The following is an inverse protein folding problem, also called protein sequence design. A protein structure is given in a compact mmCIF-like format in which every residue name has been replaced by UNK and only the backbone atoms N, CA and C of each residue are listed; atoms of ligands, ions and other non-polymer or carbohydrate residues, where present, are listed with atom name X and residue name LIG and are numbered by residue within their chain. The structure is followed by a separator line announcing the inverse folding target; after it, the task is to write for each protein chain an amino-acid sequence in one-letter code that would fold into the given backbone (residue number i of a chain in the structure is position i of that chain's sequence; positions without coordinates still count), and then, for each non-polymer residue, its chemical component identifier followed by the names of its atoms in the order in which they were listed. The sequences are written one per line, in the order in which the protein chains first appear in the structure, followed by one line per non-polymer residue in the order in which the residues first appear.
data_IF_593623027433
#
_entry.id   IF_593623027433
#
_cell.length_a   1.000
_cell.length_b   1.000
_cell.length_c   1.000
_cell.angle_alpha   90.00
_cell.angle_beta   90.00
_cell.angle_gamma   90.00
#
_symmetry.space_group_name_H-M   'P 1'
#
loop_
_entity.id
_entity.type
_entity.pdbx_description
1 polymer ?
#
# COMPACT_ATOMS: atom_id res chain seq x y z
N UNK A 1 14.78 17.07 5.99
CA UNK A 1 13.63 18.14 6.05
C UNK A 1 13.45 18.20 7.40
N UNK A 2 13.71 19.17 7.93
CA UNK A 2 13.35 19.30 9.55
C UNK A 2 12.02 20.48 9.63
N UNK A 3 11.04 19.60 9.55
CA UNK A 3 9.59 20.97 9.74
C UNK A 3 10.07 21.25 10.84
N UNK A 4 9.42 22.70 11.27
CA UNK A 4 9.77 24.10 11.89
C UNK A 4 9.18 22.97 13.10
N UNK A 5 9.55 22.92 14.68
CA UNK A 5 8.92 22.49 15.49
C UNK A 5 9.23 21.05 15.80
N UNK A 6 9.15 20.75 16.85
CA UNK A 6 9.16 19.64 17.81
C UNK A 6 7.55 18.05 17.46
N UNK A 7 7.04 18.99 16.36
CA UNK A 7 5.70 18.89 16.54
C UNK A 7 5.56 18.26 15.15
N UNK A 8 5.72 16.94 15.01
CA UNK A 8 5.43 15.97 13.83
C UNK A 8 4.17 16.08 13.66
N UNK A 9 4.15 15.99 12.70
CA UNK A 9 2.30 16.09 11.87
C UNK A 9 1.49 14.81 12.73
N UNK A 10 0.76 15.63 13.56
CA UNK A 10 -0.05 15.37 14.63
C UNK A 10 -1.91 14.59 13.74
N UNK A 11 -1.53 14.46 12.56
CA UNK A 11 -2.85 14.67 11.61
C UNK A 11 -2.33 14.24 10.30
N UNK A 12 -2.38 12.70 9.44
CA UNK A 12 -2.18 12.51 8.26
C UNK A 12 -3.69 11.78 7.89
N UNK A 13 -3.90 12.83 6.18
CA UNK A 13 -5.26 12.08 5.42
C UNK A 13 -4.67 11.50 4.19
N UNK A 14 -4.18 10.16 3.86
CA UNK A 14 -4.42 9.59 2.61
C UNK A 14 -4.66 9.95 1.17
N UNK A 15 -4.87 10.40 0.70
CA UNK A 15 -4.86 11.08 -0.66
C UNK A 15 -4.69 9.68 -2.10
N UNK A 16 -4.48 8.84 -1.59
CA UNK A 16 -4.25 7.07 -2.56
C UNK A 16 -5.05 6.28 -1.24
N UNK A 17 -5.67 5.57 -2.35
CA UNK A 17 -5.62 4.08 -1.97
C UNK A 17 -4.71 3.08 -1.93
N UNK A 18 -3.94 2.60 -1.11
CA UNK A 18 -2.89 1.49 -1.71
C UNK A 18 -1.70 1.54 -0.52
N UNK A 19 -0.63 2.71 -0.55
CA UNK A 19 0.51 1.89 0.81
C UNK A 19 0.35 2.10 2.17
N UNK A 20 -0.87 2.99 2.41
CA UNK A 20 -1.20 2.95 3.73
C UNK A 20 0.22 3.71 4.70
N UNK A 21 0.94 4.82 4.21
CA UNK A 21 1.35 5.59 5.01
C UNK A 21 1.33 6.17 6.06
N UNK A 22 0.06 6.22 6.49
CA UNK A 22 -0.20 7.35 7.56
C UNK A 22 -0.67 6.29 8.66
N UNK A 23 -0.19 4.51 8.52
CA UNK A 23 -0.22 3.67 9.44
C UNK A 23 0.72 3.30 9.53
N UNK A 24 2.18 3.37 8.98
CA UNK A 24 3.30 2.83 8.82
C UNK A 24 4.44 2.83 9.16
N UNK A 25 5.09 2.58 10.06
CA UNK A 25 6.57 3.41 10.40
C UNK A 25 7.73 3.34 9.31
N UNK A 26 7.36 3.17 7.97
CA UNK A 26 8.14 2.31 6.66
C UNK A 26 8.09 3.55 6.07
N UNK A 27 9.40 4.08 5.21
CA UNK A 27 8.95 5.14 4.33
C UNK A 27 10.59 5.04 3.44
N UNK A 28 9.96 5.03 2.08
CA UNK A 28 11.00 5.05 1.47
C UNK A 28 11.78 6.11 0.49
N UNK A 29 13.02 6.84 0.52
CA UNK A 29 13.37 7.51 0.34
C UNK A 29 14.27 7.52 -1.40
N UNK A 30 14.16 8.12 -2.06
CA UNK A 30 14.82 7.63 -3.36
C UNK A 30 15.51 9.05 -3.24
N UNK A 31 17.33 8.33 -3.64
CA UNK A 31 18.48 9.19 -4.20
C UNK A 31 18.16 9.20 -5.60
N UNK A 32 17.74 10.40 -6.86
CA UNK A 32 18.06 9.85 -8.41
C UNK A 32 19.79 10.41 -8.57
N UNK A 33 20.81 10.72 -7.99
CA UNK A 33 22.02 10.87 -8.30
C UNK A 33 22.63 9.61 -8.22
N UNK A 34 22.34 8.74 -7.27
CA UNK A 34 23.16 7.46 -6.86
C UNK A 34 22.06 6.51 -7.77
N UNK A 35 20.73 6.66 -8.05
CA UNK A 35 19.81 5.72 -8.62
C UNK A 35 19.67 4.89 -7.48
N UNK A 36 19.21 5.24 -6.37
CA UNK A 36 19.10 3.92 -5.57
C UNK A 36 17.73 4.41 -4.35
N UNK A 37 17.52 3.83 -3.74
CA UNK A 37 16.72 3.88 -2.88
C UNK A 37 16.95 2.93 -1.28
N UNK A 38 16.28 4.52 -0.38
CA UNK A 38 16.53 3.54 0.77
C UNK A 38 15.63 3.40 1.76
N UNK A 39 15.40 2.34 2.22
CA UNK A 39 14.17 2.19 3.39
C UNK A 39 14.30 2.76 4.55
N UNK A 40 13.56 3.58 4.87
CA UNK A 40 13.81 4.20 6.60
C UNK A 40 13.03 3.57 7.21
N UNK A 41 13.17 3.46 8.79
CA UNK A 41 11.93 2.74 9.80
C UNK A 41 12.04 3.64 11.20
N UNK A 42 11.02 4.05 11.39
CA UNK A 42 11.46 5.21 12.43
C UNK A 42 9.77 5.02 13.22
N UNK A 43 9.71 4.49 14.37
CA UNK A 43 8.51 4.63 15.30
C UNK A 43 7.57 6.03 15.18
N UNK A 44 8.65 7.25 15.34
CA UNK A 44 8.37 8.03 15.23
C UNK A 44 6.91 9.11 13.88
N UNK A 45 7.65 8.55 12.76
CA UNK A 45 7.19 8.95 11.19
C UNK A 45 5.54 8.40 11.17
N UNK A 46 5.04 7.45 12.65
CA UNK A 46 3.67 7.36 12.76
C UNK A 46 2.58 8.62 13.22
N UNK A 47 1.43 9.45 12.20
CA UNK A 47 0.71 10.33 12.87
C UNK A 47 -0.27 9.75 14.28
N UNK A 48 -0.14 10.65 14.79
CA UNK A 48 -1.02 10.38 15.90
C UNK A 48 -2.57 10.29 15.48
N UNK A 49 -3.11 10.96 14.50
CA UNK A 49 -4.39 10.27 14.08
C UNK A 49 -4.49 10.14 13.17
N UNK A 50 -4.64 9.60 11.94
CA UNK A 50 -4.97 9.30 10.51
C UNK A 50 -6.31 9.24 10.65
N UNK A 51 -6.92 10.51 9.30
CA UNK A 51 -8.25 10.81 8.91
C UNK A 51 -8.23 10.14 7.85
N UNK A 52 -8.63 8.83 7.69
CA UNK A 52 -9.38 8.16 6.20
C UNK A 52 -10.31 8.56 5.47
N UNK A 53 -10.66 9.41 4.92
CA UNK A 53 -11.66 10.25 3.78
C UNK A 53 -11.74 9.81 2.28
N UNK A 54 -12.49 9.18 1.77
CA UNK A 54 -12.93 9.16 0.59
C UNK A 54 -12.50 9.92 -0.55
N UNK A 55 -13.35 10.88 -0.29
CA UNK A 55 -13.37 11.98 -0.79
C UNK A 55 -11.95 12.36 -1.34
N UNK A 56 -10.98 12.61 -0.07
CA UNK A 56 -9.49 12.80 -0.51
C UNK A 56 -9.26 11.91 -1.60
N UNK A 57 -9.82 10.33 -1.99
CA UNK A 57 -8.93 10.21 -3.33
C UNK A 57 -9.97 10.18 -4.32
N UNK A 58 -10.37 11.12 -4.41
CA UNK A 58 -11.53 11.12 -5.64
C UNK A 58 -11.44 11.62 -6.77
N UNK A 59 -9.43 12.54 -6.70
CA UNK A 59 -9.43 12.85 -7.82
C UNK A 59 -8.08 11.68 -8.47
N UNK A 60 -8.21 10.63 -8.26
CA UNK A 60 -6.88 9.78 -8.43
C UNK A 60 -7.54 8.82 -9.79
N UNK A 61 -6.34 9.14 -10.69
CA UNK A 61 -6.45 8.52 -12.56
C UNK A 61 -6.76 6.87 -12.03
N UNK A 62 -7.56 6.35 -12.86
CA UNK A 62 -7.57 4.71 -12.62
C UNK A 62 -6.39 4.14 -13.02
N UNK A 63 -5.60 4.27 -13.67
CA UNK A 63 -4.59 4.04 -13.97
C UNK A 63 -3.71 3.89 -12.38
N UNK A 64 -3.72 5.08 -11.86
CA UNK A 64 -3.21 4.75 -10.27
C UNK A 64 -3.76 4.29 -9.30
N UNK A 65 -5.49 4.25 -9.25
CA UNK A 65 -6.59 3.63 -8.43
C UNK A 65 -6.04 2.19 -8.41
N UNK A 66 -6.03 1.50 -9.99
CA UNK A 66 -5.66 0.09 -9.95
C UNK A 66 -3.99 -0.52 -9.68
N UNK A 67 -2.86 0.76 -9.67
CA UNK A 67 -1.30 0.41 -9.01
C UNK A 67 -2.08 0.11 -7.97
N UNK A 68 -2.29 1.29 -7.05
CA UNK A 68 -2.28 1.14 -5.66
C UNK A 68 -3.50 0.67 -4.98
N UNK A 69 -4.25 -0.02 -5.59
CA UNK A 69 -4.68 -0.74 -4.51
C UNK A 69 -4.79 -1.91 -4.83
N UNK A 70 -3.97 -2.46 -6.36
CA UNK A 70 -2.98 -3.82 -6.20
C UNK A 70 -1.78 -3.72 -5.00
N UNK A 71 -1.24 -2.91 -5.08
CA UNK A 71 -0.28 -2.81 -4.06
C UNK A 71 -0.88 -3.09 -2.05
N UNK A 72 -1.76 -2.24 -2.21
CA UNK A 72 -2.76 -2.41 -1.11
C UNK A 72 -3.06 -4.08 -0.80
N UNK A 73 -3.67 -5.04 -2.12
CA UNK A 73 -3.88 -6.13 -2.08
C UNK A 73 -2.36 -7.29 -1.64
N UNK A 74 -1.38 -6.71 -2.54
CA UNK A 74 0.17 -7.24 -2.08
C UNK A 74 -0.01 -7.34 -0.80
N UNK A 75 0.35 -6.04 -0.02
CA UNK A 75 0.51 -5.84 1.27
C UNK A 75 -0.44 -7.04 2.32
N UNK A 76 -1.45 -6.98 2.07
CA UNK A 76 -2.77 -8.30 3.00
C UNK A 76 -2.63 -9.14 2.58
N UNK A 77 -1.69 -9.55 1.70
CA UNK A 77 -1.19 -10.99 1.15
C UNK A 77 0.01 -11.47 1.80
N UNK A 78 0.79 -10.57 1.42
CA UNK A 78 1.94 -10.75 2.43
C UNK A 78 1.76 -11.03 3.87
N UNK A 79 1.41 -9.90 4.56
CA UNK A 79 0.97 -9.95 5.59
C UNK A 79 0.53 -11.21 6.41
N UNK A 80 -0.16 -11.44 5.26
CA UNK A 80 -1.10 -13.05 6.10
C UNK A 80 -0.20 -14.29 5.79
N UNK A 81 0.65 -14.24 4.92
CA UNK A 81 1.45 -15.07 4.41
C UNK A 81 2.94 -15.44 5.88
N UNK A 82 3.57 -14.16 5.75
CA UNK A 82 4.71 -13.54 6.32
C UNK A 82 4.37 -14.49 7.96
N UNK A 83 5.81 -15.85 8.18
CA UNK A 83 6.04 -16.03 9.35
C UNK A 83 5.82 -15.26 10.97
N UNK A 84 5.52 -14.04 10.56
CA UNK A 84 5.69 -13.23 11.78
C UNK A 84 3.88 -13.02 11.92
N UNK A 85 3.30 -13.59 11.18
CA UNK A 85 1.69 -13.70 11.34
C UNK A 85 1.34 -14.52 12.20
N UNK A 86 0.07 -14.13 13.15
CA UNK A 86 -0.56 -14.49 13.98
C UNK A 86 -2.26 -14.31 14.09
N UNK A 87 -2.82 -14.79 14.69
CA UNK A 87 -4.34 -14.94 14.70
C UNK A 87 -4.91 -13.40 14.64
N UNK A 88 -5.05 -12.50 15.46
CA UNK A 88 -5.26 -11.46 15.05
C UNK A 88 -5.03 -10.43 14.16
N UNK A 89 -3.71 -10.42 13.43
CA UNK A 89 -3.10 -10.39 11.95
C UNK A 89 -3.60 -10.73 11.27
N UNK A 90 -3.70 -12.31 11.11
CA UNK A 90 -5.03 -12.59 10.42
C UNK A 90 -6.39 -12.35 9.89
N UNK A 91 -7.07 -12.20 10.75
CA UNK A 91 -8.54 -11.41 10.92
C UNK A 91 -8.09 -9.99 10.19
N UNK A 92 -7.26 -9.43 10.26
CA UNK A 92 -7.40 -8.20 9.65
C UNK A 92 -6.68 -7.95 8.25
N UNK A 93 -5.48 -9.23 7.54
CA UNK A 93 -5.37 -9.38 6.59
C UNK A 93 -6.35 -10.07 5.64
N UNK A 94 -7.16 -11.31 5.90
CA UNK A 94 -8.11 -11.67 5.57
C UNK A 94 -9.17 -10.68 5.32
N UNK A 95 -9.57 -9.77 6.05
CA UNK A 95 -10.92 -8.31 6.16
C UNK A 95 -10.24 -7.71 4.67
N UNK A 96 -8.92 -7.00 4.66
CA UNK A 96 -8.58 -6.64 4.05
C UNK A 96 -8.39 -6.85 2.47
N UNK A 97 -8.16 -8.44 2.30
CA UNK A 97 -8.34 -8.65 1.28
C UNK A 97 -9.55 -9.28 0.75
N UNK A 98 -10.88 -9.51 1.75
CA UNK A 98 -11.92 -8.97 1.25
C UNK A 98 -12.43 -8.22 0.57
N UNK A 99 -12.29 -6.94 0.96
CA UNK A 99 -12.82 -5.31 0.82
C UNK A 99 -12.00 -5.31 -0.45
N UNK A 100 -10.84 -5.46 -0.67
CA UNK A 100 -10.03 -4.88 -1.29
C UNK A 100 -10.06 -5.76 -2.65
N UNK A 101 -10.82 -6.80 -3.23
CA UNK A 101 -11.14 -7.59 -4.21
C UNK A 101 -12.77 -7.44 -4.55
N UNK A 102 -13.26 -6.82 -3.53
CA UNK A 102 -14.55 -6.71 -4.01
C UNK A 102 -14.76 -5.37 -4.59
N UNK A 103 -14.04 -4.48 -4.28
CA UNK A 103 -13.96 -3.13 -4.45
C UNK A 103 -13.37 -2.41 -5.41
N UNK A 104 -11.99 -3.28 -5.69
CA UNK A 104 -10.78 -2.42 -6.55
C UNK A 104 -11.40 -2.30 -8.01
N UNK A 105 -12.34 -3.45 -8.77
CA UNK A 105 -12.73 -3.15 -9.90
C UNK A 105 -13.25 -2.02 -9.83
N UNK A 106 -14.55 -1.89 -9.30
CA UNK A 106 -15.77 -1.16 -9.65
C UNK A 106 -14.69 0.40 -9.53
N UNK A 107 -14.09 0.57 -8.36
CA UNK A 107 -13.12 2.18 -7.88
C UNK A 107 -12.60 2.36 -9.57
N UNK A 108 -11.65 1.50 -9.79
CA UNK A 108 -10.74 1.85 -11.16
C UNK A 108 -11.79 1.77 -12.50
N UNK A 109 -13.80 1.05 -12.58
CA UNK A 109 -14.07 1.31 -13.65
C UNK A 109 -15.02 2.98 -13.33
N UNK A 110 -14.95 3.64 -12.33
CA UNK A 110 -15.82 4.52 -11.57
C UNK A 110 -14.53 6.10 -11.69
N UNK A 111 -13.40 5.59 -11.58
CA UNK A 111 -12.20 6.35 -11.64
C UNK A 111 -12.44 6.68 -13.10
N UNK A 112 -12.30 5.54 -14.10
CA UNK A 112 -12.39 6.05 -15.53
C UNK A 112 -14.10 6.70 -16.18
N UNK A 113 -14.60 6.66 -15.34
CA UNK A 113 -16.19 7.18 -15.51
C UNK A 113 -16.11 8.67 -14.79
N UNK A 114 -15.58 9.02 -14.37
CA UNK A 114 -15.49 10.71 -13.49
C UNK A 114 -16.44 10.45 -12.49
N UNK A 115 -17.12 9.23 -12.04
CA UNK A 115 -18.14 9.26 -10.96
C UNK A 115 -17.99 8.94 -9.52
N UNK A 116 -18.61 9.82 -8.85
CA UNK A 116 -18.23 9.31 -6.99
C UNK A 116 -18.57 8.05 -7.23
N UNK A 117 -18.26 7.16 -6.41
CA UNK A 117 -17.68 5.71 -6.25
C UNK A 117 -18.36 5.23 -4.76
N UNK A 118 -18.73 4.25 -5.09
CA UNK A 118 -19.23 3.25 -3.62
C UNK A 118 -18.05 2.31 -3.31
N UNK A 119 -17.46 1.35 -4.06
CA UNK A 119 -15.99 1.19 -4.02
C UNK A 119 -14.88 1.42 -3.64
N UNK A 120 -14.91 3.47 -3.54
CA UNK A 120 -13.98 4.10 -3.06
C UNK A 120 -13.82 4.00 -1.87
N UNK A 121 -14.68 3.63 -1.05
CA UNK A 121 -15.09 3.45 0.59
C UNK A 121 -14.60 2.24 0.79
N UNK A 122 -14.91 1.06 0.26
CA UNK A 122 -14.77 -0.19 0.69
C UNK A 122 -12.90 -0.10 -0.20
N UNK A 123 -12.43 0.57 -0.57
CA UNK A 123 -10.70 0.44 -1.15
C UNK A 123 -10.03 1.20 0.45
N UNK A 124 -10.36 2.28 0.03
CA UNK A 124 -10.32 3.46 1.46
C UNK A 124 -9.90 2.73 3.09
N UNK A 125 -11.05 2.03 2.85
CA UNK A 125 -11.34 0.98 4.52
C UNK A 125 -10.13 -0.16 4.30
N UNK A 126 -10.45 -0.54 3.36
CA UNK A 126 -9.68 -1.95 2.82
C UNK A 126 -7.99 -1.83 3.29
N UNK A 127 -7.11 -0.80 2.09
CA UNK A 127 -6.26 -0.15 2.88
C UNK A 127 -5.74 0.43 4.06
N UNK A 128 -6.40 0.64 5.02
CA UNK A 128 -6.64 0.71 6.20
C UNK A 128 -6.08 -0.35 7.16
N UNK A 129 -7.44 -0.68 6.59
CA UNK A 129 -6.97 -2.18 7.82
C UNK A 129 -5.82 -3.35 7.06
N UNK A 130 -5.07 -3.29 5.70
CA UNK A 130 -4.30 -3.39 5.36
C UNK A 130 -3.02 -3.27 6.45
N UNK A 131 -2.78 -1.77 6.53
CA UNK A 131 -2.10 -0.96 6.88
C UNK A 131 -1.89 -0.94 8.43
N UNK A 132 -3.22 -1.10 9.39
CA UNK A 132 -3.05 -1.50 10.64
C UNK A 132 -1.75 -2.24 11.24
N UNK A 133 -2.02 -3.34 10.70
CA UNK A 133 -1.04 -4.92 11.31
C UNK A 133 0.02 -4.90 10.31
N UNK A 134 0.03 -4.55 8.94
CA UNK A 134 1.39 -4.64 7.98
C UNK A 134 2.80 -4.48 9.07
N UNK A 135 2.95 -3.18 9.49
CA UNK A 135 4.24 -2.81 10.58
C UNK A 135 4.35 -3.80 11.58
N UNK A 136 3.12 -4.37 11.72
CA UNK A 136 3.27 -5.16 12.75
C UNK A 136 3.90 -6.94 12.93
N UNK A 137 3.85 -7.17 11.04
CA UNK A 137 4.54 -7.99 10.68
C UNK A 137 5.98 -8.04 10.19
N UNK A 138 6.63 -9.03 9.71
CA UNK A 138 8.08 -9.19 9.54
C UNK A 138 7.65 -9.01 7.61
N UNK A 139 8.27 -8.21 7.03
CA UNK A 139 8.49 -7.77 5.29
C UNK A 139 8.64 -9.29 4.98
N UNK A 140 7.91 -9.57 3.46
CA UNK A 140 7.99 -11.09 2.81
C UNK A 140 9.53 -9.94 1.58
N UNK A 141 9.87 -11.31 1.06
CA UNK A 141 10.56 -11.09 -0.23
C UNK A 141 10.06 -10.78 -1.11
N UNK A 142 8.53 -10.24 -1.47
CA UNK A 142 7.81 -10.04 -2.77
C UNK A 142 7.86 -8.14 -2.34
N UNK A 143 7.56 -7.96 -1.43
CA UNK A 143 7.94 -6.16 -1.29
C UNK A 143 9.63 -5.38 -1.20
N UNK A 144 10.44 -6.79 -0.76
CA UNK A 144 11.57 -6.12 -1.24
C UNK A 144 12.21 -6.13 -2.39
N UNK A 145 11.75 -7.41 -3.14
CA UNK A 145 11.76 -7.22 -4.33
C UNK A 145 11.52 -6.22 -5.20
N UNK A 146 10.41 -5.65 -5.18
CA UNK A 146 9.25 -4.60 -5.67
C UNK A 146 10.21 -3.32 -5.54
N UNK A 147 10.70 -3.19 -4.72
CA UNK A 147 11.47 -1.76 -4.18
C UNK A 147 12.61 -2.10 -5.33
N UNK A 148 13.32 -3.31 -5.23
CA UNK A 148 14.72 -3.67 -5.85
C UNK A 148 14.16 -3.42 -7.21
N UNK A 149 13.16 -4.06 -7.68
CA UNK A 149 12.43 -3.78 -9.33
C UNK A 149 12.53 -2.48 -10.07
N UNK A 150 11.67 -1.72 -8.55
CA UNK A 150 11.48 -0.13 -9.06
C UNK A 150 12.70 0.82 -9.20
N UNK A 151 14.03 0.27 -8.53
CA UNK A 151 15.03 1.04 -8.75
C UNK A 151 15.56 1.16 -10.24
N UNK A 152 15.09 -0.20 -11.11
CA UNK A 152 15.92 0.10 -12.35
C UNK A 152 14.17 0.46 -13.65
N UNK A 153 13.41 0.36 -12.86
CA UNK A 153 12.13 1.25 -13.47
C UNK A 153 11.36 2.08 -13.14
N UNK A 154 11.22 3.64 -14.04
CA UNK A 154 10.01 4.60 -13.15
C UNK A 154 8.44 3.65 -12.89
N UNK A 155 8.13 2.58 -13.53
CA UNK A 155 6.97 2.16 -13.22
C UNK A 155 6.60 2.28 -11.81
N UNK A 156 4.70 2.34 -11.68
CA UNK A 156 4.37 2.25 -10.33
C UNK A 156 4.33 1.27 -9.28
N UNK A 157 4.29 0.79 -8.07
CA UNK A 157 4.85 -0.02 -7.27
C UNK A 157 3.32 -1.39 -7.90
N UNK A 158 2.28 -1.09 -7.67
CA UNK A 158 1.21 -1.70 -8.63
C UNK A 158 1.04 -2.78 -9.47
N UNK A 159 2.53 -2.11 -10.85
CA UNK A 159 2.09 -2.93 -11.93
C UNK A 159 3.29 -3.73 -11.96
N UNK A 160 4.15 -4.13 -11.26
CA UNK A 160 5.26 -5.68 -10.96
C UNK A 160 4.33 -6.45 -10.63
N UNK A 161 3.66 -6.06 -9.33
CA UNK A 161 3.27 -6.75 -8.51
C UNK A 161 1.60 -7.84 -9.71
N UNK A 162 1.04 -7.00 -10.30
CA UNK A 162 0.31 -7.37 -11.05
C UNK A 162 0.84 -8.39 -12.27
N UNK A 163 1.86 -7.89 -12.48
CA UNK A 163 2.92 -9.09 -13.60
C UNK A 163 2.87 -10.84 -12.96
N UNK A 164 3.61 -10.28 -11.79
CA UNK A 164 3.84 -11.22 -11.18
C UNK A 164 2.88 -12.33 -10.52
N UNK A 165 1.97 -11.93 -10.21
CA UNK A 165 0.09 -12.47 -9.60
C UNK A 165 -0.56 -13.38 -10.85
N UNK A 166 0.05 -12.37 -11.96
CA UNK A 166 -0.55 -13.05 -13.77
C UNK A 166 0.11 -13.62 -14.18
N UNK A 167 1.55 -13.94 -13.70
CA UNK A 167 2.29 -15.24 -14.12
C UNK A 167 2.44 -16.27 -13.36
N UNK A 168 1.90 -17.63 -14.25
CA UNK A 168 1.77 -19.02 -13.79
C UNK A 168 3.07 -19.16 -12.92
N UNK A 169 3.01 -19.47 -11.55
CA UNK A 169 4.22 -19.43 -10.77
C UNK A 169 5.01 -20.80 -11.23
N UNK A 170 6.17 -20.77 -11.92
CA UNK A 170 6.91 -21.36 -12.38
C UNK A 170 8.43 -21.31 -10.83
N UNK A 171 8.24 -22.19 -10.03
CA UNK A 171 8.96 -22.76 -8.42
C UNK A 171 10.32 -22.56 -9.00
N UNK A 172 11.25 -21.56 -8.87
CA UNK A 172 12.67 -21.54 -9.22
C UNK A 172 13.27 -22.91 -9.08
N UNK A 173 13.66 -23.64 -9.58
CA UNK A 173 14.30 -25.10 -9.74
C UNK A 173 15.84 -24.63 -9.45
N UNK A 174 16.19 -24.75 -8.29
CA UNK A 174 17.61 -24.43 -7.65
C UNK A 174 17.99 -23.25 -7.00
#
# INVERSE_FOLDING_TARGET
LRLVGSEMCIRDSPTTAGTAAELTIIYVVADPDKVRKFVCVDVNDIPDVAIVDPDMMASMPAGLTAATGMDALTHAIEGYTTKGAWELSDMFHLKAIELISKNLRDSVKEAKAGKPDSGREGMALGQYIAGVVFSSVVWELITLWLIRFRLTTTRPMGLPVRCFCLSPWNPISQ
#
